data_IF_324718144500
#
_entry.id   IF_324718144500
#
_cell.length_a   1.000
_cell.length_b   1.000
_cell.length_c   1.000
_cell.angle_alpha   90.00
_cell.angle_beta   90.00
_cell.angle_gamma   90.00
#
_symmetry.space_group_name_H-M   'P 1'
#
loop_
_entity.id
_entity.type
_entity.pdbx_description
1 polymer ?
#
# COMPACT_ATOMS: atom_id res chain seq x y z
N UNK A 1 -38.19 32.26 1.69
CA UNK A 1 -38.20 30.68 2.88
C UNK A 1 -37.28 29.77 2.18
N UNK A 2 -37.60 29.80 0.52
CA UNK A 2 -36.85 28.65 0.44
C UNK A 2 -35.39 29.03 -0.02
N UNK A 3 -34.65 30.28 -0.50
CA UNK A 3 -33.26 30.24 -0.91
C UNK A 3 -32.34 30.66 0.70
N UNK A 4 -33.06 30.56 2.05
CA UNK A 4 -32.34 30.31 3.23
C UNK A 4 -32.17 29.58 4.26
N UNK A 5 -33.13 28.18 3.35
CA UNK A 5 -33.16 27.08 3.28
C UNK A 5 -32.07 25.83 2.98
N UNK A 6 -31.74 26.51 1.57
CA UNK A 6 -30.61 25.96 0.52
C UNK A 6 -29.37 26.77 1.03
N UNK A 7 -28.84 27.87 1.71
CA UNK A 7 -28.24 28.34 2.19
C UNK A 7 -27.41 27.55 3.72
N UNK A 8 -28.46 27.47 4.65
CA UNK A 8 -28.25 26.39 5.86
C UNK A 8 -27.91 25.04 5.04
N UNK A 9 -28.36 24.08 4.18
CA UNK A 9 -28.16 22.83 3.95
C UNK A 9 -26.79 23.14 3.23
N UNK A 10 -26.49 23.92 2.11
CA UNK A 10 -25.44 24.20 1.67
C UNK A 10 -24.06 24.40 2.64
N UNK A 11 -23.93 25.17 3.87
CA UNK A 11 -23.29 26.01 4.78
C UNK A 11 -22.76 24.35 5.48
N UNK A 12 -24.11 23.67 6.15
CA UNK A 12 -24.46 22.07 7.14
C UNK A 12 -23.14 21.20 6.40
N UNK A 13 -23.87 21.18 4.97
CA UNK A 13 -22.76 19.79 3.78
C UNK A 13 -21.24 19.81 3.51
N UNK A 14 -20.88 21.14 3.12
CA UNK A 14 -19.22 22.08 3.28
C UNK A 14 -18.97 22.16 4.70
N UNK A 15 -19.34 21.70 5.59
CA UNK A 15 -18.75 21.86 7.40
C UNK A 15 -18.39 20.47 7.63
N UNK A 16 -19.44 19.58 6.81
CA UNK A 16 -19.30 18.34 6.89
C UNK A 16 -18.15 17.76 6.01
N UNK A 17 -17.59 18.13 5.06
CA UNK A 17 -16.41 17.78 3.68
C UNK A 17 -15.46 18.27 5.14
N UNK A 18 -15.24 19.55 5.55
CA UNK A 18 -14.41 20.40 5.76
C UNK A 18 -13.57 19.71 7.34
N UNK A 19 -15.13 19.07 7.85
CA UNK A 19 -14.70 18.37 9.74
C UNK A 19 -13.95 17.03 8.42
N UNK A 20 -14.32 16.28 8.12
CA UNK A 20 -13.39 15.20 7.42
C UNK A 20 -12.13 15.47 6.88
N UNK A 21 -12.55 15.90 5.88
CA UNK A 21 -10.92 16.23 4.88
C UNK A 21 -9.86 17.36 5.59
N UNK A 22 -10.44 18.11 6.48
CA UNK A 22 -9.80 19.45 7.06
C UNK A 22 -9.30 18.72 8.47
N UNK A 23 -10.38 18.97 9.32
CA UNK A 23 -10.25 19.05 10.77
C UNK A 23 -9.51 17.42 11.08
N UNK A 24 -9.90 16.39 10.48
CA UNK A 24 -9.74 15.00 11.19
C UNK A 24 -8.35 14.86 10.60
N UNK A 25 -7.70 15.02 9.39
CA UNK A 25 -6.26 14.96 9.40
C UNK A 25 -5.38 15.78 10.24
N UNK A 26 -5.37 17.53 10.46
CA UNK A 26 -5.01 18.68 11.34
C UNK A 26 -5.54 17.70 12.47
N UNK A 27 -6.35 16.83 12.90
CA UNK A 27 -6.02 16.71 15.01
C UNK A 27 -5.15 15.48 14.19
N UNK A 28 -4.86 14.41 13.89
CA UNK A 28 -4.11 13.42 13.51
C UNK A 28 -3.39 14.07 13.85
N UNK A 29 -2.33 15.24 12.95
CA UNK A 29 -1.23 15.47 12.77
C UNK A 29 -0.79 16.28 13.79
N UNK A 30 -1.65 16.92 14.62
CA UNK A 30 -1.72 17.56 16.14
C UNK A 30 -1.27 16.51 17.30
N UNK A 31 -2.23 15.72 16.86
CA UNK A 31 -1.92 14.73 18.13
C UNK A 31 -0.91 13.75 17.83
N UNK A 32 -0.69 13.34 16.79
CA UNK A 32 1.27 12.96 15.84
C UNK A 32 2.25 13.64 16.40
N UNK A 33 2.06 14.76 16.71
CA UNK A 33 3.46 15.85 16.74
C UNK A 33 3.28 15.70 18.38
N UNK A 34 2.75 15.58 19.06
CA UNK A 34 2.94 15.67 20.83
C UNK A 34 3.91 13.84 21.16
N UNK A 35 3.23 13.07 20.09
CA UNK A 35 3.99 11.93 19.89
C UNK A 35 5.33 11.64 20.01
N UNK A 36 6.52 11.73 20.46
CA UNK A 36 7.49 12.01 20.27
C UNK A 36 7.87 9.54 19.91
N UNK A 37 7.51 9.98 18.41
CA UNK A 37 8.02 8.13 17.85
C UNK A 37 9.50 8.02 18.87
N UNK A 38 9.85 7.14 19.60
CA UNK A 38 10.92 6.69 19.99
C UNK A 38 11.70 6.58 18.34
N UNK A 39 12.65 7.34 17.93
CA UNK A 39 13.81 7.10 17.29
C UNK A 39 14.21 5.41 17.60
N UNK A 40 13.48 4.77 17.26
CA UNK A 40 14.50 3.20 16.92
C UNK A 40 15.54 3.65 16.20
N UNK A 41 16.72 3.60 16.66
CA UNK A 41 18.14 3.86 15.92
C UNK A 41 18.13 2.86 15.31
N UNK A 42 17.76 2.51 14.17
CA UNK A 42 17.66 1.63 13.09
C UNK A 42 18.84 0.95 13.06
N UNK A 43 20.13 1.90 13.36
CA UNK A 43 21.57 1.16 13.04
C UNK A 43 21.92 0.25 14.26
N UNK A 44 21.34 0.37 15.49
CA UNK A 44 21.21 -0.26 16.61
C UNK A 44 20.48 -1.24 16.84
N UNK A 45 19.50 -1.61 16.40
CA UNK A 45 18.25 -2.03 16.82
C UNK A 45 18.67 -3.19 15.34
N UNK A 46 19.36 -2.97 14.25
CA UNK A 46 19.89 -4.00 13.38
C UNK A 46 20.71 -4.73 13.81
N UNK A 47 21.98 -3.70 14.26
CA UNK A 47 22.94 -4.64 14.80
C UNK A 47 23.16 -5.18 15.92
N UNK A 48 22.38 -5.62 16.59
CA UNK A 48 21.78 -6.18 17.93
C UNK A 48 21.29 -7.83 17.50
N UNK A 49 20.69 -7.78 16.60
CA UNK A 49 19.85 -8.56 16.26
C UNK A 49 20.10 -9.87 15.56
N UNK A 50 21.42 -10.26 15.40
CA UNK A 50 21.51 -11.67 14.89
C UNK A 50 21.41 -11.55 13.25
N UNK A 51 21.79 -12.08 12.39
CA UNK A 51 21.76 -12.58 10.88
C UNK A 51 20.32 -12.07 10.73
N UNK A 52 20.32 -11.52 9.54
CA UNK A 52 18.96 -10.35 8.92
C UNK A 52 18.04 -11.80 8.62
N UNK A 53 16.71 -11.92 9.40
CA UNK A 53 15.39 -13.08 8.90
C UNK A 53 15.20 -13.46 7.44
N UNK A 54 14.87 -14.07 7.09
CA UNK A 54 14.17 -14.46 5.89
C UNK A 54 12.65 -13.55 5.39
N UNK A 55 12.88 -13.30 4.80
CA UNK A 55 11.43 -11.93 4.65
C UNK A 55 10.69 -12.36 3.18
N UNK A 56 8.90 -12.22 3.40
CA UNK A 56 8.57 -12.61 1.83
C UNK A 56 7.79 -11.24 1.50
N UNK A 57 8.12 -11.01 0.58
CA UNK A 57 6.91 -9.33 -0.20
C UNK A 57 6.34 -10.25 -1.12
N UNK A 58 4.88 -9.86 -0.52
CA UNK A 58 4.18 -10.66 -1.03
C UNK A 58 3.15 -9.13 -1.81
N UNK A 59 2.89 -9.30 -2.71
CA UNK A 59 1.92 -8.04 -3.41
C UNK A 59 0.34 -8.19 -4.36
N UNK A 60 -0.65 -8.26 -3.71
CA UNK A 60 -1.82 -8.50 -3.90
C UNK A 60 -2.03 -7.46 -5.35
N UNK A 61 -2.61 -7.80 -6.55
CA UNK A 61 -2.96 -7.26 -7.02
C UNK A 61 -3.63 -8.13 -8.27
N UNK A 62 -4.66 -6.55 -8.74
CA UNK A 62 -5.92 -6.79 -9.97
C UNK A 62 -6.09 -6.16 -10.83
N UNK A 63 -6.20 -6.55 -12.33
CA UNK A 63 -6.10 -5.83 -13.21
C UNK A 63 -5.46 -4.15 -12.96
N UNK A 64 -4.12 -4.93 -12.76
CA UNK A 64 -2.87 -3.58 -12.49
C UNK A 64 -2.03 -3.52 -13.86
N UNK A 65 -2.21 -3.96 -15.09
CA UNK A 65 -1.61 -4.46 -16.30
C UNK A 65 -0.47 -2.65 -16.39
N UNK A 66 -0.97 -1.60 -16.11
CA UNK A 66 -0.32 0.17 -16.17
C UNK A 66 0.93 -0.24 -15.27
N UNK A 67 0.57 -1.06 -14.02
CA UNK A 67 1.79 -0.80 -13.06
C UNK A 67 2.66 -2.14 -12.65
N UNK A 68 2.03 -2.98 -13.45
CA UNK A 68 3.04 -4.55 -13.05
C UNK A 68 4.26 -4.30 -13.52
N UNK A 69 4.60 -3.87 -14.47
CA UNK A 69 6.10 -4.03 -14.89
C UNK A 69 6.89 -3.21 -14.01
N UNK A 70 6.80 -1.56 -13.72
CA UNK A 70 7.76 -0.66 -12.86
C UNK A 70 7.04 -1.22 -10.99
N UNK A 71 6.26 -1.89 -10.83
CA UNK A 71 6.48 -2.72 -9.81
C UNK A 71 7.05 -3.90 -9.15
N UNK A 72 7.56 -4.72 -10.60
CA UNK A 72 8.06 -5.58 -10.66
C UNK A 72 9.27 -5.24 -10.34
N UNK A 73 10.27 -4.51 -11.23
CA UNK A 73 11.35 -3.78 -11.38
C UNK A 73 11.56 -3.26 -9.68
N UNK A 74 10.82 -2.07 -9.43
CA UNK A 74 10.71 -2.15 -8.12
C UNK A 74 10.90 -3.00 -6.93
N UNK A 75 10.42 -3.59 -6.61
CA UNK A 75 10.57 -5.09 -6.20
C UNK A 75 11.81 -5.74 -6.39
N UNK A 76 12.57 -5.91 -7.58
CA UNK A 76 13.56 -6.62 -7.69
C UNK A 76 14.82 -5.82 -7.56
N UNK A 77 14.50 -4.64 -7.14
CA UNK A 77 15.57 -3.43 -6.80
C UNK A 77 15.92 -3.18 -5.55
N UNK A 78 15.27 -4.31 -4.41
CA UNK A 78 15.61 -4.20 -3.07
C UNK A 78 16.52 -4.81 -2.94
N UNK A 79 17.36 -4.06 -2.04
CA UNK A 79 18.45 -4.15 -1.37
C UNK A 79 18.50 -4.82 -0.21
N UNK A 80 17.60 -5.77 0.40
CA UNK A 80 17.50 -6.71 1.31
C UNK A 80 18.99 -7.35 1.46
N UNK A 81 19.40 -7.21 2.90
CA UNK A 81 20.66 -8.09 3.33
C UNK A 81 20.48 -9.58 3.81
N UNK A 82 19.40 -9.83 3.92
CA UNK A 82 18.85 -11.37 4.08
C UNK A 82 18.26 -11.54 3.04
N UNK A 83 17.48 -13.35 2.96
CA UNK A 83 16.68 -13.56 2.28
C UNK A 83 15.78 -13.19 1.85
N UNK A 84 15.17 -12.52 0.65
CA UNK A 84 13.93 -12.13 0.17
C UNK A 84 13.10 -13.03 -1.07
N UNK A 85 12.08 -13.18 -0.58
CA UNK A 85 11.01 -13.88 -1.41
C UNK A 85 10.18 -13.26 -1.80
N UNK A 86 10.06 -13.10 -3.32
CA UNK A 86 9.09 -12.02 -3.97
C UNK A 86 7.63 -12.85 -4.74
N UNK A 87 6.67 -12.25 -4.06
CA UNK A 87 5.40 -13.17 -4.52
C UNK A 87 4.27 -12.17 -5.27
N UNK A 88 3.82 -12.12 -6.30
CA UNK A 88 2.91 -11.38 -6.43
C UNK A 88 1.64 -12.79 -6.97
N UNK A 89 0.46 -12.21 -6.32
CA UNK A 89 -1.33 -12.78 -6.41
C UNK A 89 -1.85 -11.96 -6.94
N UNK A 90 -2.39 -12.37 -8.14
CA UNK A 90 -2.97 -12.17 -8.96
C UNK A 90 -4.48 -12.66 -8.80
N UNK A 91 -5.27 -11.44 -8.54
CA UNK A 91 -7.01 -12.19 -7.64
C UNK A 91 -7.75 -11.75 -9.63
N UNK A 92 -7.92 -12.75 -10.13
CA UNK A 92 -8.68 -12.98 -11.28
C UNK A 92 -8.42 -11.75 -12.32
N UNK A 93 -7.27 -11.46 -12.17
CA UNK A 93 -7.28 -10.43 -12.83
C UNK A 93 -7.73 -10.70 -14.84
N UNK A 94 -7.78 -10.15 -15.18
CA UNK A 94 -8.66 -10.04 -16.57
C UNK A 94 -7.48 -9.64 -17.61
N UNK A 95 -6.78 -8.88 -17.72
CA UNK A 95 -5.80 -7.67 -18.06
C UNK A 95 -4.59 -8.62 -18.73
N UNK A 96 -3.63 -7.59 -18.75
CA UNK A 96 -2.18 -8.36 -19.04
C UNK A 96 -1.39 -8.53 -18.30
N UNK A 97 -2.03 -7.76 -16.95
CA UNK A 97 -1.04 -7.98 -15.81
C UNK A 97 0.15 -9.43 -15.14
N UNK A 98 -0.68 -10.60 -15.48
CA UNK A 98 -0.40 -11.97 -15.32
C UNK A 98 1.34 -12.05 -16.41
N UNK A 99 0.82 -11.47 -17.38
CA UNK A 99 1.88 -12.00 -18.66
C UNK A 99 2.97 -10.74 -18.51
N UNK A 100 2.58 -9.39 -17.94
CA UNK A 100 3.45 -8.43 -17.80
C UNK A 100 4.62 -8.43 -16.53
N UNK A 101 3.75 -9.53 -15.55
CA UNK A 101 4.69 -9.62 -14.66
C UNK A 101 5.55 -10.87 -14.37
N UNK A 102 5.17 -12.36 -15.04
CA UNK A 102 6.10 -12.61 -15.96
C UNK A 102 6.55 -12.66 -16.50
N UNK A 103 6.71 -11.83 -17.71
CA UNK A 103 8.25 -11.15 -18.46
C UNK A 103 8.97 -10.31 -17.84
N UNK A 104 8.58 -9.69 -17.26
CA UNK A 104 9.53 -9.08 -15.90
C UNK A 104 10.42 -9.51 -14.98
N UNK A 105 9.46 -10.95 -14.47
CA UNK A 105 10.26 -11.42 -13.77
C UNK A 105 11.09 -11.96 -14.08
N UNK A 106 12.77 -12.06 -13.88
CA UNK A 106 13.71 -12.48 -14.60
C UNK A 106 14.43 -13.77 -13.49
N UNK A 107 13.06 -14.94 -13.18
CA UNK A 107 13.36 -16.29 -12.62
C UNK A 107 13.19 -15.59 -10.78
N UNK A 108 13.75 -14.46 -10.15
CA UNK A 108 13.08 -13.99 -9.22
C UNK A 108 12.24 -13.95 -8.39
N UNK A 109 10.98 -13.82 -9.23
CA UNK A 109 9.52 -13.05 -9.15
C UNK A 109 8.66 -14.48 -9.10
N UNK A 110 7.96 -14.66 -8.30
CA UNK A 110 6.88 -15.53 -8.11
C UNK A 110 5.48 -15.19 -8.33
N UNK A 111 4.18 -15.93 -9.43
CA UNK A 111 3.33 -15.45 -9.65
C UNK A 111 2.28 -16.22 -9.81
N UNK A 112 1.78 -15.93 -8.64
CA UNK A 112 0.27 -16.89 -8.42
C UNK A 112 -0.89 -16.14 -9.02
N UNK A 113 -1.31 -16.84 -9.88
CA UNK A 113 -2.80 -16.56 -10.44
C UNK A 113 -3.81 -17.23 -9.84
N UNK A 114 -4.91 -16.53 -9.14
CA UNK A 114 -6.33 -17.17 -8.54
C UNK A 114 -7.07 -16.79 -9.51
N UNK A 115 -7.39 -18.28 -10.02
CA UNK A 115 -8.18 -17.89 -11.34
C UNK A 115 -9.95 -17.63 -10.72
N UNK A 116 -10.17 -18.00 -9.58
CA UNK A 116 -11.58 -17.93 -9.37
C UNK A 116 -11.56 -16.93 -8.03
N UNK A 117 -12.97 -16.11 -7.64
CA UNK A 117 -12.21 -15.16 -6.61
C UNK A 117 -13.16 -15.87 -5.32
N UNK A 118 -12.19 -16.49 -4.18
CA UNK A 118 -12.81 -17.44 -3.23
C UNK A 118 -12.94 -16.55 -2.15
N UNK A 119 -13.40 -15.33 -2.41
CA UNK A 119 -13.94 -14.22 -1.63
C UNK A 119 -12.23 -14.21 -0.56
N UNK A 120 -12.98 -13.68 0.57
CA UNK A 120 -11.29 -13.24 1.74
C UNK A 120 -11.66 -14.35 2.85
N UNK A 121 -11.40 -15.42 2.44
CA UNK A 121 -10.79 -16.92 3.94
C UNK A 121 -10.51 -17.47 3.43
#
# INVERSE_FOLDING_TARGET
MLEGFLVVVFVAASAGILAVFGLYPLGVIVAGSFRRRPALDADVALSAAGPWPSVSLLVALRNAEALAQAKAENSLALQYPGALQIVFASDGSTDQTVARLRAAGAGRIEVLEILEHHGKA
#
